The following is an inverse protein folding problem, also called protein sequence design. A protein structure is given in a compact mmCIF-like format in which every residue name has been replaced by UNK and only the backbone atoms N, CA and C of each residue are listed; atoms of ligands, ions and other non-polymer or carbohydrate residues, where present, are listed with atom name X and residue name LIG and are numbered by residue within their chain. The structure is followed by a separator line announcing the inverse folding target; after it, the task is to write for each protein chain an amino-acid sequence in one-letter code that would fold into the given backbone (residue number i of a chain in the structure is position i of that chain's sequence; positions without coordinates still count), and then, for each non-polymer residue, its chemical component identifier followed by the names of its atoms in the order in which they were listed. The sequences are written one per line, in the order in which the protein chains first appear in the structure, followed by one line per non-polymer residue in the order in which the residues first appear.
data_IF_773865130085
#
_entry.id   IF_773865130085
#
_cell.length_a   1.000
_cell.length_b   1.000
_cell.length_c   1.000
_cell.angle_alpha   90.00
_cell.angle_beta   90.00
_cell.angle_gamma   90.00
#
_symmetry.space_group_name_H-M   'P 1'
#
loop_
_entity.id
_entity.type
_entity.pdbx_description
1 polymer ?
#
# COMPACT_ATOMS: atom_id res chain seq x y z
N UNK A 1 -51.64 39.28 19.12
CA UNK A 1 -50.84 39.28 18.09
C UNK A 1 -49.95 38.42 18.38
N UNK A 2 -49.51 37.32 18.33
CA UNK A 2 -48.13 36.57 18.75
C UNK A 2 -47.11 36.58 17.52
N UNK A 3 -45.97 36.89 17.94
CA UNK A 3 -44.60 37.38 17.20
C UNK A 3 -44.39 35.59 16.49
N UNK A 4 -44.23 35.38 14.90
CA UNK A 4 -43.56 33.90 14.91
C UNK A 4 -42.17 34.34 15.20
N UNK A 5 -41.37 33.86 16.25
CA UNK A 5 -40.12 33.62 15.94
C UNK A 5 -39.67 32.60 14.80
N UNK A 6 -38.52 32.33 14.21
CA UNK A 6 -38.24 32.33 13.03
C UNK A 6 -37.03 31.96 14.13
N UNK A 7 -36.93 30.76 14.38
CA UNK A 7 -35.56 29.86 14.33
C UNK A 7 -34.99 29.30 13.07
N UNK A 8 -33.84 30.02 12.93
CA UNK A 8 -33.41 29.54 11.88
C UNK A 8 -31.79 28.99 12.47
N UNK A 9 -32.45 27.66 12.25
CA UNK A 9 -31.65 26.42 12.62
C UNK A 9 -30.44 26.16 11.34
N UNK A 10 -29.77 26.88 11.08
CA UNK A 10 -28.59 26.90 10.04
C UNK A 10 -27.73 25.73 10.55
N UNK A 11 -28.35 24.41 10.61
CA UNK A 11 -27.49 23.07 10.69
C UNK A 11 -27.06 23.14 9.75
N UNK A 12 -25.47 23.79 9.09
CA UNK A 12 -24.32 23.26 8.03
C UNK A 12 -24.60 21.91 7.95
N UNK A 13 -24.63 21.45 6.88
CA UNK A 13 -23.57 19.54 6.89
C UNK A 13 -22.32 19.92 7.50
N UNK A 14 -22.14 19.37 8.86
CA UNK A 14 -20.95 18.76 8.84
C UNK A 14 -20.75 18.22 7.43
N UNK A 15 -19.24 18.78 6.55
CA UNK A 15 -18.98 17.74 5.42
C UNK A 15 -18.55 17.48 6.70
N UNK A 16 -18.36 15.49 7.06
CA UNK A 16 -17.87 15.03 7.62
C UNK A 16 -16.66 14.46 6.73
N UNK A 17 -15.57 14.93 6.83
CA UNK A 17 -14.30 14.69 5.56
C UNK A 17 -13.59 13.65 6.26
N UNK A 18 -14.39 12.03 5.84
CA UNK A 18 -13.24 10.80 5.97
C UNK A 18 -12.58 11.20 5.78
N UNK A 19 -11.31 11.19 6.48
CA UNK A 19 -10.08 11.30 6.45
C UNK A 19 -9.99 10.16 5.08
N UNK A 20 -9.11 10.19 3.99
CA UNK A 20 -8.46 9.99 2.78
C UNK A 20 -8.43 8.45 2.95
N UNK A 21 -8.26 7.61 2.76
CA UNK A 21 -8.09 6.11 2.78
C UNK A 21 -6.72 5.79 2.81
N UNK A 22 -5.93 5.10 3.86
CA UNK A 22 -4.56 4.70 4.04
C UNK A 22 -4.96 3.34 3.61
N UNK A 23 -3.47 2.92 3.16
CA UNK A 23 -3.42 1.89 2.21
C UNK A 23 -2.10 1.23 3.31
N UNK A 24 -1.81 -0.24 2.87
CA UNK A 24 -0.97 -0.85 3.32
C UNK A 24 0.27 -1.57 1.93
N UNK A 25 1.23 -1.45 1.78
CA UNK A 25 2.12 -1.57 0.65
C UNK A 25 2.91 -3.02 0.72
N UNK A 26 2.41 -4.42 0.07
CA UNK A 26 3.10 -5.36 0.43
C UNK A 26 3.93 -6.16 -0.55
N UNK A 27 5.53 -6.09 -0.73
CA UNK A 27 6.49 -6.77 -1.42
C UNK A 27 6.55 -8.67 -1.22
N UNK A 28 6.35 -9.08 -1.48
CA UNK A 28 6.06 -10.76 -1.18
C UNK A 28 6.85 -11.25 -1.21
N UNK A 29 8.54 -11.47 -0.86
CA UNK A 29 9.40 -12.25 -1.33
C UNK A 29 9.45 -13.64 -0.26
N UNK A 30 10.49 -14.33 -1.03
CA UNK A 30 10.15 -15.86 -0.69
C UNK A 30 10.67 -16.16 0.99
N UNK A 31 11.58 -15.39 1.29
CA UNK A 31 12.23 -15.02 2.66
C UNK A 31 11.91 -14.14 3.78
N UNK A 32 11.08 -13.03 2.90
CA UNK A 32 10.67 -12.12 3.59
C UNK A 32 9.83 -11.03 2.98
N UNK A 33 8.76 -10.44 3.74
CA UNK A 33 8.06 -9.06 3.19
C UNK A 33 7.92 -8.16 3.26
N UNK A 34 8.63 -7.26 2.40
CA UNK A 34 8.45 -5.48 2.90
C UNK A 34 7.13 -5.06 2.75
N UNK A 35 7.00 -3.98 4.02
CA UNK A 35 5.85 -3.78 4.33
C UNK A 35 6.04 -2.02 4.07
N UNK A 36 5.11 -1.51 3.83
CA UNK A 36 5.31 0.22 3.63
C UNK A 36 3.60 0.22 3.94
N UNK A 37 3.58 1.96 4.27
CA UNK A 37 2.41 2.83 4.71
C UNK A 37 2.25 3.80 3.80
N UNK A 38 1.14 4.11 3.19
CA UNK A 38 0.43 5.73 3.26
C UNK A 38 0.63 6.23 4.01
N UNK A 39 0.65 7.91 3.82
CA UNK A 39 0.68 9.03 4.95
C UNK A 39 -1.06 8.93 5.03
N UNK A 40 -1.44 9.87 6.32
CA UNK A 40 -2.94 9.91 6.37
C UNK A 40 -3.59 10.57 4.93
N UNK A 41 -3.22 11.21 4.36
CA UNK A 41 -3.38 11.69 2.92
C UNK A 41 -3.72 10.86 1.89
N UNK A 42 -2.71 9.89 1.94
CA UNK A 42 -2.83 8.99 1.01
C UNK A 42 -2.04 9.37 -0.50
N UNK A 43 -1.14 10.49 0.07
CA UNK A 43 -0.01 10.56 -1.19
C UNK A 43 1.32 10.30 -0.94
N UNK A 44 1.47 9.57 0.01
CA UNK A 44 3.33 9.99 0.00
C UNK A 44 3.26 8.06 0.91
N UNK A 45 3.64 7.15 0.23
CA UNK A 45 4.43 5.83 1.00
C UNK A 45 5.30 5.68 1.34
N UNK A 46 5.63 5.31 2.77
CA UNK A 46 6.60 5.00 4.10
C UNK A 46 7.29 3.79 4.35
N UNK A 47 8.42 3.47 4.32
CA UNK A 47 8.71 2.00 4.71
C UNK A 47 8.06 1.91 6.25
N UNK A 48 7.75 0.54 6.64
CA UNK A 48 7.52 0.44 8.00
C UNK A 48 8.77 -0.79 8.40
N UNK A 49 8.31 -1.69 8.08
CA UNK A 49 9.29 -3.11 8.50
C UNK A 49 9.36 -3.88 7.32
N UNK A 50 10.27 -4.99 7.73
CA UNK A 50 9.96 -6.18 6.94
C UNK A 50 10.55 -7.69 7.85
N UNK A 51 9.22 -8.23 7.20
CA UNK A 51 8.87 -9.53 8.22
C UNK A 51 9.46 -10.74 7.42
N UNK A 52 10.17 -11.70 8.66
CA UNK A 52 10.82 -12.94 8.20
C UNK A 52 9.71 -13.64 7.58
N UNK A 53 9.33 -14.43 6.71
CA UNK A 53 8.69 -15.46 6.13
C UNK A 53 9.04 -16.63 7.09
N UNK A 54 7.64 -17.51 8.14
CA UNK A 54 7.96 -18.53 9.05
C UNK A 54 7.64 -19.80 7.98
N UNK A 55 7.98 -20.52 8.78
CA UNK A 55 7.41 -21.80 8.01
C UNK A 55 5.64 -22.09 8.25
N UNK A 56 5.22 -21.57 9.15
CA UNK A 56 3.89 -21.46 9.11
C UNK A 56 3.39 -19.54 8.81
N UNK A 57 2.47 -19.58 7.51
CA UNK A 57 2.22 -18.69 6.86
C UNK A 57 1.26 -17.83 7.22
N UNK A 58 0.52 -18.85 8.30
CA UNK A 58 -0.97 -18.61 9.36
C UNK A 58 -0.34 -16.95 9.95
N UNK A 59 0.84 -17.40 10.66
CA UNK A 59 1.70 -16.39 11.34
C UNK A 59 1.77 -14.84 10.81
N UNK A 60 1.98 -15.34 9.64
CA UNK A 60 2.35 -13.95 8.81
C UNK A 60 1.44 -13.29 8.34
N UNK A 61 0.79 -14.07 7.68
CA UNK A 61 -0.92 -13.32 7.80
C UNK A 61 -1.58 -12.52 9.18
N UNK A 62 -1.62 -13.29 9.92
CA UNK A 62 -1.81 -12.39 11.27
C UNK A 62 -1.07 -11.41 11.80
N UNK A 63 0.43 -11.25 11.36
CA UNK A 63 1.17 -10.33 11.91
C UNK A 63 1.18 -9.05 10.69
N UNK A 64 0.45 -9.51 9.70
CA UNK A 64 -0.18 -8.41 8.47
C UNK A 64 -1.39 -7.65 8.78
N UNK A 65 -1.99 -9.01 9.05
CA UNK A 65 -3.68 -8.25 10.05
C UNK A 65 -3.36 -7.26 10.97
N UNK A 66 -2.53 -7.32 12.13
CA UNK A 66 -2.18 -6.58 13.05
C UNK A 66 -1.71 -5.39 12.24
N UNK A 67 -0.74 -5.00 11.67
CA UNK A 67 -0.56 -3.83 11.09
C UNK A 67 -1.49 -2.91 10.63
N UNK A 68 -2.33 -3.96 9.66
CA UNK A 68 -3.38 -3.31 8.94
C UNK A 68 -4.28 -2.87 9.72
N UNK A 69 -4.21 -3.07 10.97
CA UNK A 69 -5.79 -2.61 11.76
C UNK A 69 -4.74 -1.11 12.73
N UNK A 70 -3.51 -1.61 13.32
CA UNK A 70 -2.81 -1.05 13.73
C UNK A 70 -2.69 0.96 12.96
N UNK A 71 -2.32 0.65 11.42
CA UNK A 71 -2.51 1.77 10.66
C UNK A 71 -3.83 2.07 10.26
N UNK A 72 -4.84 1.41 10.91
CA UNK A 72 -6.54 1.74 10.13
C UNK A 72 -6.19 2.04 8.69
N UNK A 73 -5.87 0.94 8.00
CA UNK A 73 -5.73 0.71 6.70
C UNK A 73 -7.26 0.41 5.79
N UNK A 74 -7.39 1.28 4.83
CA UNK A 74 -8.99 1.13 3.92
C UNK A 74 -8.14 -0.23 2.95
N UNK A 75 -7.54 -0.40 2.49
CA UNK A 75 -7.07 -1.76 1.44
C UNK A 75 -5.49 -2.08 2.19
N UNK A 76 -5.31 -3.17 0.89
CA UNK A 76 -3.58 -3.69 0.52
C UNK A 76 -3.39 -3.87 -0.32
N UNK A 77 -2.21 -3.05 -0.99
CA UNK A 77 -1.38 -3.41 -2.47
C UNK A 77 -0.64 -4.45 -2.27
N UNK A 78 -0.23 -5.15 -3.38
CA UNK A 78 0.66 -6.30 -2.84
C UNK A 78 0.97 -6.42 -4.53
N UNK A 79 2.65 -6.33 -4.45
CA UNK A 79 3.47 -6.37 -5.50
C UNK A 79 2.99 -7.90 -6.10
N UNK A 80 2.70 -7.31 -7.60
CA UNK A 80 2.57 -8.93 -8.48
C UNK A 80 3.74 -9.03 -9.47
N UNK A 81 4.78 -10.31 -9.17
CA UNK A 81 5.59 -10.06 -9.95
C UNK A 81 5.26 -11.03 -11.32
N UNK A 82 4.76 -10.02 -12.13
CA UNK A 82 4.72 -10.77 -13.56
C UNK A 82 5.99 -11.17 -13.98
N UNK A 83 6.00 -11.83 -15.66
CA UNK A 83 6.77 -12.05 -16.23
C UNK A 83 6.93 -10.98 -17.55
N UNK A 84 8.15 -10.40 -17.80
CA UNK A 84 7.87 -9.54 -19.06
C UNK A 84 6.84 -9.54 -20.22
N UNK A 85 6.60 -10.83 -20.39
CA UNK A 85 5.66 -11.78 -21.42
C UNK A 85 4.04 -11.50 -21.14
N UNK A 86 4.06 -10.91 -19.83
CA UNK A 86 2.78 -10.82 -18.96
C UNK A 86 1.97 -12.12 -18.56
N UNK A 87 2.91 -13.35 -18.87
CA UNK A 87 2.72 -14.70 -18.25
C UNK A 87 2.92 -14.82 -16.44
N UNK A 88 1.62 -15.72 -15.99
CA UNK A 88 1.59 -15.48 -14.30
C UNK A 88 3.34 -16.96 -14.36
N UNK A 89 4.10 -15.67 -13.12
CA UNK A 89 5.08 -16.64 -12.62
C UNK A 89 4.85 -17.98 -11.45
N UNK A 90 5.32 -18.97 -11.06
CA UNK A 90 4.99 -19.78 -10.21
C UNK A 90 5.15 -18.90 -8.85
N UNK A 91 5.72 -18.14 -8.66
CA UNK A 91 5.55 -16.71 -7.89
C UNK A 91 4.69 -15.84 -7.77
N UNK A 92 3.82 -15.53 -9.09
CA UNK A 92 3.01 -14.35 -8.85
C UNK A 92 1.86 -15.34 -8.75
N UNK A 93 1.82 -16.69 -8.64
CA UNK A 93 0.66 -17.66 -8.12
C UNK A 93 0.54 -17.64 -6.69
N UNK A 94 1.48 -18.02 -5.78
CA UNK A 94 2.01 -17.61 -4.79
C UNK A 94 1.56 -16.39 -4.11
N UNK A 95 2.23 -15.52 -4.93
CA UNK A 95 2.07 -14.25 -4.21
C UNK A 95 0.22 -14.09 -4.23
N UNK A 96 -0.29 -14.27 -5.24
CA UNK A 96 -1.75 -14.03 -5.73
C UNK A 96 -2.37 -15.34 -4.56
N UNK A 97 -2.40 -15.94 -4.32
CA UNK A 97 -2.90 -16.85 -3.27
C UNK A 97 -2.59 -16.62 -1.70
N UNK A 98 -1.62 -15.57 -1.21
CA UNK A 98 -1.31 -15.26 -0.04
C UNK A 98 -1.95 -14.23 -0.12
N UNK A 99 -2.28 -13.17 -1.18
CA UNK A 99 -3.17 -12.58 -0.81
C UNK A 99 -4.28 -12.54 -0.73
N UNK A 100 -4.83 -13.73 -1.67
CA UNK A 100 -6.56 -13.75 -1.39
C UNK A 100 -6.74 -14.49 0.37
N UNK A 101 -5.68 -15.33 0.95
CA UNK A 101 -6.13 -15.43 2.25
C UNK A 101 -6.05 -14.15 3.46
N UNK A 102 -4.89 -13.32 3.16
CA UNK A 102 -5.35 -12.01 3.50
C UNK A 102 -6.51 -10.94 3.62
N UNK A 103 -6.72 -10.81 2.12
CA UNK A 103 -8.31 -10.60 1.87
C UNK A 103 -9.27 -11.13 2.66
N UNK A 104 -9.66 -12.39 2.82
CA UNK A 104 -10.08 -13.00 3.98
C UNK A 104 -10.21 -13.03 5.32
N UNK A 105 -8.91 -12.96 5.64
CA UNK A 105 -8.64 -12.65 6.90
C UNK A 105 -8.92 -11.08 7.31
N UNK A 106 -8.57 -10.05 6.67
CA UNK A 106 -8.98 -9.01 7.14
C UNK A 106 -10.34 -8.50 6.96
N UNK A 107 -10.65 -8.76 5.97
CA UNK A 107 -12.46 -8.52 5.13
C UNK A 107 -11.58 -6.85 4.17
N UNK A 108 -10.19 -6.92 4.04
CA UNK A 108 -10.15 -5.66 3.56
C UNK A 108 -9.79 -5.73 1.74
N UNK A 109 -10.17 -5.05 1.01
CA UNK A 109 -9.64 -4.96 -0.58
C UNK A 109 -8.41 -5.38 -0.97
N UNK A 110 -8.14 -6.16 -1.61
CA UNK A 110 -6.82 -6.21 -1.82
C UNK A 110 -6.34 -5.65 -3.42
N UNK A 111 -5.14 -5.31 -3.88
CA UNK A 111 -5.28 -4.58 -4.87
C UNK A 111 -3.77 -5.45 -5.67
N UNK A 112 -3.56 -6.16 -6.77
CA UNK A 112 -2.59 -6.45 -6.86
C UNK A 112 -1.99 -5.37 -7.92
N UNK A 113 -0.95 -4.91 -7.99
CA UNK A 113 0.15 -3.93 -8.70
C UNK A 113 0.94 -4.64 -9.36
N UNK A 114 1.20 -4.34 -10.33
CA UNK A 114 2.13 -5.30 -11.23
C UNK A 114 3.32 -4.46 -11.09
N UNK A 115 4.39 -5.57 -10.60
CA UNK A 115 6.02 -4.39 -9.61
C UNK A 115 6.94 -4.29 -11.53
N UNK A 116 6.40 -4.77 -12.35
CA UNK A 116 7.51 -4.80 -14.08
C UNK A 116 7.51 -3.02 -13.87
N UNK A 117 6.93 -1.95 -13.51
CA UNK A 117 6.94 -0.46 -13.25
C UNK A 117 7.97 0.35 -12.65
N UNK A 118 8.29 -0.34 -11.50
CA UNK A 118 8.83 -0.37 -10.04
C UNK A 118 10.32 -0.69 -10.24
N UNK A 119 10.67 -2.06 -10.65
CA UNK A 119 11.92 -2.61 -10.03
C UNK A 119 12.88 -2.23 -10.60
N UNK A 120 13.03 -1.95 -11.56
CA UNK A 120 14.53 -1.21 -12.01
C UNK A 120 14.96 0.33 -11.62
N UNK A 121 14.29 1.13 -11.31
CA UNK A 121 14.38 2.76 -10.39
C UNK A 121 14.45 2.15 -8.67
N UNK A 122 14.20 0.94 -8.23
CA UNK A 122 14.20 0.55 -7.03
C UNK A 122 15.73 -0.24 -6.84
N UNK A 123 16.22 -1.19 -7.59
CA UNK A 123 17.25 -1.36 -7.85
C UNK A 123 18.56 -0.52 -7.58
N UNK A 124 18.30 0.82 -8.69
CA UNK A 124 19.18 1.60 -8.57
C UNK A 124 19.22 2.73 -7.87
N UNK A 125 18.25 2.63 -7.11
CA UNK A 125 18.53 3.48 -5.96
C UNK A 125 19.21 3.22 -4.66
N UNK A 126 19.28 1.85 -4.85
CA UNK A 126 20.01 1.40 -3.70
C UNK A 126 20.93 1.05 -3.57
N UNK A 127 21.36 0.54 -4.54
CA UNK A 127 23.20 0.36 -5.60
C UNK A 127 23.86 1.58 -5.20
N UNK A 128 23.08 2.66 -5.26
CA UNK A 128 23.92 3.85 -4.93
C UNK A 128 24.26 4.38 -3.82
N UNK A 129 23.15 3.79 -2.68
CA UNK A 129 23.31 4.18 -1.45
C UNK A 129 24.63 3.82 -0.49
N UNK A 130 25.31 2.43 -1.14
CA UNK A 130 26.34 2.24 -0.21
C UNK A 130 26.27 1.16 1.13
N UNK A 131 25.24 0.78 1.34
CA UNK A 131 25.16 -0.24 2.76
C UNK A 131 25.64 -1.65 2.84
N UNK A 132 25.66 -2.04 3.63
CA UNK A 132 26.60 -2.95 4.32
C UNK A 132 25.79 -4.48 4.08
N UNK A 133 26.50 -5.17 3.76
CA UNK A 133 25.75 -6.44 2.42
C UNK A 133 24.32 -7.01 3.47
N UNK A 134 24.30 -7.31 4.81
CA UNK A 134 23.64 -8.07 6.14
C UNK A 134 22.17 -6.87 5.94
N UNK A 135 22.18 -5.83 6.26
CA UNK A 135 20.82 -4.13 6.41
C UNK A 135 20.69 -4.43 4.88
N UNK A 136 21.25 -4.09 4.38
CA UNK A 136 20.84 -4.44 2.41
C UNK A 136 19.96 -4.89 1.89
N UNK A 137 19.80 -6.18 2.75
CA UNK A 137 18.56 -7.19 2.13
C UNK A 137 16.97 -6.62 3.23
N UNK A 138 16.87 -6.08 3.96
CA UNK A 138 15.68 -5.85 4.78
C UNK A 138 15.77 -4.58 4.41
N UNK A 139 16.49 -3.77 4.07
CA UNK A 139 16.35 -1.85 3.43
C UNK A 139 16.01 -2.30 1.85
N UNK A 140 15.87 -3.12 1.22
CA UNK A 140 15.64 -3.33 0.00
C UNK A 140 14.35 -3.80 -0.27
N UNK A 141 13.54 -5.01 0.78
CA UNK A 141 12.56 -5.09 0.46
C UNK A 141 11.62 -4.17 1.14
N UNK A 142 12.08 -3.52 2.20
CA UNK A 142 11.05 -2.12 2.64
C UNK A 142 11.13 -1.04 1.49
N UNK A 143 12.15 -0.54 0.91
CA UNK A 143 11.86 0.03 -0.19
C UNK A 143 11.52 -0.26 -1.24
N UNK A 144 11.40 -1.05 -1.59
CA UNK A 144 10.32 -2.59 -2.91
C UNK A 144 9.03 -2.38 -2.58
N UNK A 145 8.73 -2.49 -1.50
CA UNK A 145 7.39 -2.64 -0.94
C UNK A 145 6.65 -1.13 -1.26
N UNK A 146 7.54 0.28 -0.55
CA UNK A 146 7.33 1.53 -0.65
C UNK A 146 6.78 2.16 -2.12
N UNK A 147 8.25 1.54 -3.12
CA UNK A 147 7.81 1.76 -4.13
C UNK A 147 6.67 1.45 -4.99
N UNK A 148 6.38 0.22 -4.70
CA UNK A 148 4.85 -0.45 -5.32
C UNK A 148 3.74 0.23 -4.96
N UNK A 149 4.01 0.86 -3.50
CA UNK A 149 2.74 1.57 -3.23
C UNK A 149 2.77 3.09 -3.35
N UNK A 150 3.87 3.55 -3.73
CA UNK A 150 3.74 4.70 -4.14
C UNK A 150 3.91 4.57 -5.78
N UNK A 151 4.31 3.80 -6.36
CA UNK A 151 3.12 3.49 -7.89
C UNK A 151 1.88 3.45 -8.26
N UNK A 152 1.32 3.08 -6.74
CA UNK A 152 -0.20 2.78 -7.02
C UNK A 152 -0.94 3.93 -6.57
N UNK A 153 -0.21 4.80 -5.53
CA UNK A 153 -0.93 6.01 -4.85
C UNK A 153 -0.95 7.18 -6.20
N UNK A 154 0.35 7.11 -7.43
CA UNK A 154 0.54 8.25 -8.04
C UNK A 154 -0.51 7.70 -8.92
N UNK A 155 -1.03 7.10 -9.78
CA UNK A 155 -1.91 6.46 -10.23
C UNK A 155 -3.18 7.23 -10.02
N UNK A 156 -3.75 6.28 -8.44
CA UNK A 156 -4.96 6.63 -8.15
C UNK A 156 -5.09 8.35 -7.82
N UNK A 157 -3.95 9.35 -7.69
CA UNK A 157 -3.79 10.82 -8.13
C UNK A 157 -4.40 11.04 -9.50
N UNK A 158 -3.98 10.56 -10.65
CA UNK A 158 -4.12 10.69 -11.85
C UNK A 158 -5.51 10.67 -12.11
N UNK A 159 -6.13 9.24 -11.88
CA UNK A 159 -7.39 9.16 -11.56
C UNK A 159 -8.23 9.73 -11.41
N UNK A 160 -7.58 10.14 -10.29
CA UNK A 160 -9.11 11.54 -9.74
C UNK A 160 -8.72 12.76 -9.60
N UNK A 161 -8.26 12.94 -11.15
CA UNK A 161 -7.87 13.98 -11.94
C UNK A 161 -7.24 15.46 -11.07
N UNK A 162 -6.66 15.00 -10.21
CA UNK A 162 -5.77 15.47 -8.93
C UNK A 162 -4.37 15.53 -9.34
N UNK A 163 -3.95 14.94 -10.39
CA UNK A 163 -2.55 14.67 -11.00
C UNK A 163 -2.90 15.84 -12.45
N UNK A 164 -1.95 16.69 -12.90
CA UNK A 164 -1.48 17.86 -13.44
C UNK A 164 -1.98 18.81 -13.95
N UNK A 165 -2.43 20.08 -12.96
CA UNK A 165 -2.49 21.36 -13.63
C UNK A 165 -1.08 21.17 -13.69
N UNK A 166 -0.09 21.03 -15.19
CA UNK A 166 1.17 21.71 -15.35
C UNK A 166 1.00 23.14 -16.00
N UNK A 167 2.04 23.93 -15.03
CA UNK A 167 1.62 25.72 -15.75
C UNK A 167 2.26 25.67 -16.84
N UNK A 168 1.56 26.23 -17.64
CA UNK A 168 2.02 26.48 -19.08
C UNK A 168 2.80 27.70 -18.87
#
# INVERSE_FOLDING_TARGET
MPGRCFTLEGRSPKLESTPPPRYLGLDIGSKRIGVAVSDELGFTAQPVLTLEVRRNSREDLRSLARLARRFSVAAIVVGNPLHMSGEQSPRAVKTQAFAAELGSLTGLPIHLWDERLTTREAHQILYAAGHPRQQHRRIVDQVAATLILQSFLDEKCREQGLGNRNPE
#
